data_IF_575469383148
#
_entry.id   IF_575469383148
#
_cell.length_a   1.000
_cell.length_b   1.000
_cell.length_c   1.000
_cell.angle_alpha   90.00
_cell.angle_beta   90.00
_cell.angle_gamma   90.00
#
_symmetry.space_group_name_H-M   'P 1'
#
loop_
_entity.id
_entity.type
_entity.pdbx_description
1 polymer ?
#
# COMPACT_ATOMS: atom_id res chain seq x y z
N UNK A 1 76.18 9.81 -3.79
CA UNK A 1 76.83 10.90 -2.49
C UNK A 1 75.48 11.61 -2.47
N UNK A 2 74.53 11.36 -1.15
CA UNK A 2 73.97 12.26 -0.63
C UNK A 2 74.50 13.51 -0.26
N UNK A 3 73.76 14.57 0.72
CA UNK A 3 72.68 15.04 1.49
C UNK A 3 71.58 16.05 0.98
N UNK A 4 70.84 15.93 2.02
CA UNK A 4 69.73 17.00 2.57
C UNK A 4 69.68 18.29 2.17
N UNK A 5 68.03 18.05 2.37
CA UNK A 5 67.32 19.15 2.81
C UNK A 5 65.58 18.65 2.76
N UNK A 6 65.25 18.22 4.08
CA UNK A 6 63.70 17.93 4.51
C UNK A 6 63.43 18.93 4.66
N UNK A 7 62.24 19.77 4.26
CA UNK A 7 61.25 20.13 5.40
C UNK A 7 59.78 19.91 5.06
N UNK A 8 59.16 19.20 6.02
CA UNK A 8 57.72 18.65 6.27
C UNK A 8 57.41 19.76 6.79
N UNK A 9 55.48 20.52 6.39
CA UNK A 9 54.88 21.45 7.02
C UNK A 9 53.84 20.23 7.59
N UNK A 10 53.81 20.49 8.90
CA UNK A 10 52.71 19.61 9.78
C UNK A 10 51.30 20.44 10.06
N UNK A 11 50.45 19.65 10.06
CA UNK A 11 49.08 20.28 9.75
C UNK A 11 49.08 21.44 11.27
N UNK A 12 47.92 21.86 11.23
CA UNK A 12 47.48 22.79 11.63
C UNK A 12 45.81 22.26 12.52
N UNK A 13 45.52 23.00 13.53
CA UNK A 13 44.21 21.47 14.21
C UNK A 13 42.96 22.63 13.40
N UNK A 14 41.62 21.87 14.02
CA UNK A 14 40.51 22.00 13.29
C UNK A 14 39.75 22.65 14.54
N UNK A 15 39.06 24.42 13.52
CA UNK A 15 38.65 24.84 14.98
C UNK A 15 37.36 24.64 14.91
N UNK A 16 36.40 24.14 16.30
CA UNK A 16 35.41 23.96 16.66
C UNK A 16 34.70 25.27 16.61
N UNK A 17 33.27 24.93 15.67
CA UNK A 17 31.94 26.21 15.71
C UNK A 17 31.12 24.88 16.18
N UNK A 18 30.02 25.64 17.45
CA UNK A 18 29.29 24.49 17.60
C UNK A 18 27.64 25.53 17.23
N UNK A 19 26.95 24.97 16.94
CA UNK A 19 25.70 24.47 17.03
C UNK A 19 24.66 25.62 16.38
N UNK A 20 23.76 25.50 15.44
CA UNK A 20 22.50 25.54 15.37
C UNK A 20 21.90 24.53 14.29
N UNK A 21 20.64 23.53 15.06
CA UNK A 21 19.99 22.95 15.14
C UNK A 21 18.73 23.30 14.04
N UNK A 22 18.65 23.24 13.08
CA UNK A 22 17.13 22.71 12.46
C UNK A 22 17.04 21.85 11.26
N UNK A 23 16.49 20.28 11.04
CA UNK A 23 15.27 19.95 11.36
C UNK A 23 14.16 19.92 10.17
N UNK A 24 14.79 18.99 9.65
CA UNK A 24 13.55 18.66 8.73
C UNK A 24 14.24 16.67 8.38
N UNK A 25 13.53 16.55 9.60
CA UNK A 25 13.46 14.77 9.33
C UNK A 25 12.21 14.44 8.26
N UNK A 26 12.21 14.45 7.27
CA UNK A 26 11.55 13.66 6.26
C UNK A 26 10.69 12.55 6.85
N UNK A 27 10.03 12.33 7.68
CA UNK A 27 8.91 11.04 8.53
C UNK A 27 8.52 10.20 7.03
N UNK A 28 9.27 9.44 6.65
CA UNK A 28 9.06 8.19 6.00
C UNK A 28 7.77 7.18 7.05
N UNK A 29 6.72 7.60 7.39
CA UNK A 29 5.67 7.00 7.80
C UNK A 29 5.12 5.93 7.01
N UNK A 30 6.18 4.62 7.45
CA UNK A 30 5.36 3.16 6.82
C UNK A 30 4.54 2.59 7.88
N UNK A 31 3.63 2.43 7.01
CA UNK A 31 2.22 2.06 7.74
C UNK A 31 2.75 0.87 7.82
N UNK A 32 2.71 0.22 8.94
CA UNK A 32 2.26 -1.23 8.72
C UNK A 32 1.23 -1.95 9.07
N UNK A 33 0.82 -2.05 8.80
CA UNK A 33 -1.01 -2.38 9.17
C UNK A 33 -0.90 -4.13 10.13
N UNK A 34 -0.64 -4.85 11.10
CA UNK A 34 -0.34 -5.56 11.86
C UNK A 34 -1.93 -5.19 12.93
N UNK A 35 -2.88 -5.66 12.21
CA UNK A 35 -4.34 -5.63 12.90
C UNK A 35 -4.60 -6.87 13.46
N UNK A 36 -4.06 -7.00 14.77
CA UNK A 36 -4.75 -8.27 15.36
C UNK A 36 -5.46 -7.49 16.55
N UNK A 37 -7.00 -7.72 16.17
CA UNK A 37 -7.63 -7.10 17.21
C UNK A 37 -7.99 -7.92 17.86
N UNK A 38 -7.91 -7.40 19.48
CA UNK A 38 -8.23 -8.43 20.62
C UNK A 38 -9.34 -7.72 21.48
N UNK A 39 -10.63 -8.22 21.91
CA UNK A 39 -11.57 -7.85 21.98
C UNK A 39 -11.13 -7.37 23.74
N UNK A 40 -11.65 -5.66 23.99
CA UNK A 40 -12.04 -5.63 25.30
C UNK A 40 -12.89 -6.33 26.11
N UNK A 41 -12.56 -7.09 27.17
CA UNK A 41 -13.85 -6.86 28.06
C UNK A 41 -14.54 -5.59 29.23
N UNK A 42 -15.67 -5.55 29.40
CA UNK A 42 -16.50 -4.69 30.22
C UNK A 42 -16.13 -5.25 31.63
N UNK A 43 -16.02 -4.44 32.36
CA UNK A 43 -16.08 -4.51 34.31
C UNK A 43 -17.53 -4.69 34.27
N UNK A 44 -18.64 -4.99 34.87
CA UNK A 44 -19.90 -4.43 35.45
C UNK A 44 -19.56 -4.35 36.90
N UNK A 45 -20.03 -3.40 37.48
CA UNK A 45 -19.83 -2.97 38.50
C UNK A 45 -21.20 -3.10 39.56
N UNK A 46 -21.66 -4.21 40.10
CA UNK A 46 -22.48 -4.69 40.92
C UNK A 46 -22.82 -3.90 42.74
N UNK A 47 -24.03 -3.17 42.43
CA UNK A 47 -24.06 -2.45 43.46
C UNK A 47 -25.26 -3.30 44.14
N UNK A 48 -25.04 -3.97 45.35
CA UNK A 48 -25.91 -4.45 46.35
C UNK A 48 -26.61 -3.42 47.35
N UNK A 49 -28.09 -3.27 47.71
CA UNK A 49 -28.12 -4.03 49.09
C UNK A 49 -29.88 -3.65 49.15
N UNK A 50 -30.31 -4.30 49.98
CA UNK A 50 -30.86 -3.88 51.17
C UNK A 50 -33.09 -3.97 50.65
N UNK A 51 -33.81 -5.31 51.03
CA UNK A 51 -34.22 -5.99 51.75
C UNK A 51 -35.25 -4.21 52.65
N UNK A 52 -36.50 -4.33 52.82
CA UNK A 52 -37.10 -4.34 53.92
C UNK A 52 -39.04 -5.16 53.25
N UNK A 53 -39.23 -6.29 54.38
CA UNK A 53 -40.37 -6.57 54.49
C UNK A 53 -41.95 -5.99 55.82
N UNK A 54 -43.10 -6.05 55.41
CA UNK A 54 -44.14 -5.95 56.10
C UNK A 54 -44.42 -5.27 56.82
N UNK A 55 -45.42 -4.51 57.52
CA UNK A 55 -46.67 -5.41 58.23
C UNK A 55 -47.97 -5.64 58.21
N UNK A 56 -48.33 -6.64 59.03
CA UNK A 56 -49.82 -6.95 58.66
C UNK A 56 -50.28 -5.96 59.41
N UNK A 57 -52.01 -6.08 59.03
CA UNK A 57 -52.80 -5.35 60.16
C UNK A 57 -54.71 -6.53 60.00
N UNK A 58 -55.08 -6.77 60.69
CA UNK A 58 -55.93 -7.78 61.37
C UNK A 58 -57.12 -6.75 61.20
N UNK A 59 -58.46 -8.22 61.44
CA UNK A 59 -59.74 -8.11 62.16
C UNK A 59 -60.41 -6.75 62.96
N UNK A 60 -61.41 -6.61 62.65
CA UNK A 60 -62.73 -6.24 63.86
C UNK A 60 -63.87 -7.16 63.40
N UNK A 61 -64.94 -7.47 63.61
CA UNK A 61 -66.27 -7.55 64.28
C UNK A 61 -66.92 -7.79 65.59
N UNK A 62 -67.58 -7.00 66.19
CA UNK A 62 -68.52 -7.48 66.81
C UNK A 62 -69.66 -8.03 67.23
N UNK A 63 -69.79 -9.44 68.50
CA UNK A 63 -71.22 -9.52 68.38
C UNK A 63 -72.54 -9.05 68.35
N UNK A 64 -73.61 -8.53 67.60
CA UNK A 64 -75.03 -7.95 68.75
C UNK A 64 -75.88 -9.00 69.10
N UNK A 65 -76.22 -9.41 70.48
CA UNK A 65 -77.43 -9.85 71.32
C UNK A 65 -78.42 -8.66 71.47
N UNK A 66 -79.91 -9.50 70.97
CA UNK A 66 -81.21 -9.54 71.32
C UNK A 66 -81.28 -10.74 71.50
N UNK A 67 -82.52 -10.63 73.04
CA UNK A 67 -83.46 -11.27 73.61
C UNK A 67 -84.38 -11.81 72.96
N UNK A 68 -85.25 -13.13 73.25
CA UNK A 68 -86.74 -13.30 73.47
C UNK A 68 -87.59 -12.94 72.83
N UNK A 69 -88.28 -13.85 71.84
CA UNK A 69 -89.53 -14.24 72.37
C UNK A 69 -89.80 -15.56 70.70
N UNK A 70 -90.47 -16.72 71.77
CA UNK A 70 -90.60 -18.50 71.18
C UNK A 70 -92.56 -18.10 70.91
N UNK A 71 -92.81 -19.34 70.13
CA UNK A 71 -92.52 -20.26 69.38
C UNK A 71 -92.77 -20.52 68.08
N UNK A 72 -92.37 -20.96 66.64
CA UNK A 72 -92.93 -22.42 66.04
C UNK A 72 -91.75 -23.14 65.79
N UNK A 73 -91.28 -24.62 65.82
CA UNK A 73 -90.66 -25.24 65.59
C UNK A 73 -90.05 -25.58 64.14
N UNK A 74 -88.79 -26.46 64.68
CA UNK A 74 -87.95 -26.93 63.61
C UNK A 74 -86.43 -25.91 63.26
N UNK A 75 -85.77 -27.49 62.82
CA UNK A 75 -84.22 -26.73 63.46
C UNK A 75 -83.45 -26.18 63.49
N UNK A 76 -82.23 -25.23 63.67
CA UNK A 76 -80.89 -24.78 63.74
C UNK A 76 -80.06 -25.19 62.60
N UNK A 77 -79.72 -24.28 61.82
CA UNK A 77 -78.46 -24.49 60.75
C UNK A 77 -77.32 -23.55 61.64
N UNK A 78 -76.57 -24.49 62.46
CA UNK A 78 -75.97 -23.84 63.45
C UNK A 78 -74.28 -22.69 62.74
N UNK A 79 -73.42 -21.64 63.13
CA UNK A 79 -72.64 -20.77 61.96
C UNK A 79 -71.57 -21.92 61.89
N UNK A 80 -72.04 -21.62 60.33
CA UNK A 80 -70.06 -21.65 59.93
C UNK A 80 -69.32 -20.92 60.50
N UNK A 81 -68.04 -21.63 60.50
CA UNK A 81 -67.34 -20.67 61.52
C UNK A 81 -66.84 -20.12 60.56
N UNK A 82 -66.15 -18.35 61.42
CA UNK A 82 -65.56 -17.82 59.96
C UNK A 82 -63.94 -18.31 58.89
N UNK A 83 -64.12 -18.28 58.01
CA UNK A 83 -63.17 -18.30 57.08
C UNK A 83 -61.69 -18.02 57.27
N UNK A 84 -60.27 -18.81 57.63
CA UNK A 84 -59.12 -18.62 57.98
C UNK A 84 -58.96 -17.13 56.58
N UNK A 85 -58.07 -16.36 57.45
CA UNK A 85 -57.03 -15.53 56.51
C UNK A 85 -56.19 -15.90 55.04
N UNK A 86 -56.37 -15.23 53.90
CA UNK A 86 -56.18 -15.67 52.83
C UNK A 86 -54.40 -15.78 53.54
N UNK A 87 -53.80 -16.84 53.12
CA UNK A 87 -51.83 -16.73 52.97
C UNK A 87 -51.06 -15.94 52.15
N UNK A 88 -50.10 -15.71 52.81
CA UNK A 88 -49.38 -14.25 52.35
C UNK A 88 -49.11 -14.96 50.76
N UNK A 89 -49.00 -13.46 49.95
CA UNK A 89 -48.23 -13.32 48.74
C UNK A 89 -46.88 -14.17 48.32
N UNK A 90 -46.54 -15.52 47.77
CA UNK A 90 -45.54 -15.78 47.36
C UNK A 90 -44.38 -14.96 46.65
N UNK A 91 -42.99 -15.49 47.07
CA UNK A 91 -42.26 -14.26 47.02
C UNK A 91 -41.92 -14.50 45.18
N UNK A 92 -41.65 -13.32 44.65
CA UNK A 92 -41.18 -13.17 43.24
C UNK A 92 -39.87 -14.29 43.38
N UNK A 93 -40.08 -14.84 41.88
CA UNK A 93 -38.91 -15.74 41.42
C UNK A 93 -37.23 -14.82 41.21
N UNK A 94 -36.18 -15.47 41.20
CA UNK A 94 -35.18 -15.04 40.68
C UNK A 94 -35.24 -14.02 39.75
N UNK A 95 -34.10 -13.60 39.17
CA UNK A 95 -33.86 -12.61 37.87
C UNK A 95 -33.21 -13.43 36.99
N UNK A 96 -33.66 -13.92 35.84
CA UNK A 96 -33.77 -14.29 35.04
C UNK A 96 -31.48 -14.21 34.78
N UNK A 97 -30.76 -14.99 33.81
CA UNK A 97 -29.22 -15.09 33.40
C UNK A 97 -29.32 -13.69 32.74
N UNK A 98 -27.81 -13.12 32.16
CA UNK A 98 -27.63 -12.31 31.53
C UNK A 98 -27.52 -13.09 30.22
N UNK A 99 -28.27 -12.34 29.25
CA UNK A 99 -28.02 -12.85 27.60
C UNK A 99 -25.93 -12.98 27.11
N UNK A 100 -26.10 -14.11 26.30
CA UNK A 100 -24.88 -14.51 25.95
C UNK A 100 -24.07 -12.53 24.85
N UNK A 101 -22.98 -12.49 25.03
CA UNK A 101 -22.89 -11.45 23.95
C UNK A 101 -23.14 -11.50 22.25
N UNK A 102 -23.47 -10.42 21.57
CA UNK A 102 -23.57 -10.63 20.52
C UNK A 102 -22.22 -10.97 19.16
N UNK A 103 -22.51 -11.52 18.28
CA UNK A 103 -21.47 -12.12 17.25
C UNK A 103 -20.91 -11.03 16.93
N UNK A 104 -18.97 -10.81 16.87
CA UNK A 104 -18.27 -9.95 16.00
C UNK A 104 -19.04 -9.53 14.43
N UNK A 105 -19.33 -8.52 14.01
CA UNK A 105 -19.32 -8.11 13.15
C UNK A 105 -18.90 -8.47 11.55
N UNK A 106 -19.05 -8.41 10.49
CA UNK A 106 -18.78 -9.08 9.16
C UNK A 106 -17.14 -8.14 8.56
N UNK A 107 -16.10 -8.71 8.54
CA UNK A 107 -15.17 -7.90 7.86
C UNK A 107 -15.67 -6.78 6.67
N UNK A 108 -15.40 -5.86 6.79
CA UNK A 108 -15.31 -5.07 5.47
C UNK A 108 -15.11 -5.10 4.15
N UNK A 109 -15.70 -4.52 2.80
CA UNK A 109 -15.43 -5.27 1.58
C UNK A 109 -13.40 -4.62 1.77
N UNK A 110 -13.00 -5.23 0.53
CA UNK A 110 -11.67 -5.02 0.17
C UNK A 110 -12.01 -3.86 -1.03
N UNK A 111 -10.73 -3.06 -0.43
CA UNK A 111 -10.41 -1.45 -1.23
C UNK A 111 -10.27 -2.11 -2.68
N UNK A 112 -10.65 -0.60 -3.72
CA UNK A 112 -10.25 -1.28 -4.90
C UNK A 112 -8.95 -0.55 -5.20
N UNK A 113 -8.37 -1.20 -6.38
CA UNK A 113 -7.14 -1.23 -6.58
C UNK A 113 -6.92 0.47 -6.89
N UNK A 114 -5.40 0.47 -6.93
CA UNK A 114 -4.71 1.86 -7.17
C UNK A 114 -4.79 2.30 -8.65
N UNK A 115 -4.86 3.56 -9.42
CA UNK A 115 -4.55 3.54 -10.44
C UNK A 115 -3.12 3.25 -10.94
N UNK A 116 -3.33 2.73 -12.45
CA UNK A 116 -1.78 2.18 -12.53
C UNK A 116 -0.86 3.94 -13.35
N UNK A 117 0.79 2.99 -12.53
CA UNK A 117 1.63 3.74 -12.97
C UNK A 117 1.54 4.40 -14.01
N UNK A 118 2.65 5.88 -14.97
CA UNK A 118 2.76 6.08 -15.70
C UNK A 118 3.85 5.28 -16.56
N UNK A 119 3.82 5.32 -17.89
CA UNK A 119 4.67 4.25 -18.37
C UNK A 119 5.94 5.34 -19.20
N UNK A 120 6.63 5.18 -18.48
CA UNK A 120 8.27 5.98 -18.34
C UNK A 120 9.44 5.54 -17.95
N UNK A 121 10.92 5.56 -18.63
CA UNK A 121 11.85 4.98 -18.43
C UNK A 121 12.60 5.43 -18.86
N UNK A 122 13.97 5.82 -18.20
CA UNK A 122 15.47 6.40 -18.44
C UNK A 122 16.35 5.43 -18.07
N UNK A 123 17.18 5.19 -19.25
CA UNK A 123 18.52 4.21 -19.14
C UNK A 123 19.93 5.20 -19.79
N UNK A 124 20.66 4.81 -19.03
CA UNK A 124 22.05 5.28 -19.31
C UNK A 124 23.30 4.37 -19.55
N UNK A 125 24.16 3.93 -21.07
CA UNK A 125 25.47 3.41 -20.58
C UNK A 125 26.55 4.35 -21.45
N UNK A 126 27.50 4.05 -20.67
CA UNK A 126 29.01 4.64 -20.92
C UNK A 126 29.62 3.67 -21.56
N UNK A 127 29.76 4.06 -23.10
CA UNK A 127 30.08 2.49 -23.72
C UNK A 127 31.69 3.01 -23.86
N UNK A 128 32.17 3.84 -23.51
CA UNK A 128 33.80 4.07 -23.59
C UNK A 128 33.83 5.86 -22.79
N UNK A 129 34.95 6.01 -22.75
CA UNK A 129 35.57 7.64 -21.91
C UNK A 129 34.99 8.28 -22.94
N UNK A 130 34.68 8.53 -24.62
CA UNK A 130 34.53 9.30 -25.76
C UNK A 130 32.98 9.92 -25.59
N UNK A 131 31.75 9.09 -25.14
CA UNK A 131 31.10 9.16 -25.33
C UNK A 131 29.42 8.17 -24.16
N UNK A 132 29.05 9.10 -24.01
CA UNK A 132 27.69 8.42 -23.43
C UNK A 132 26.26 7.98 -24.06
N UNK A 133 25.60 7.56 -23.74
CA UNK A 133 24.37 6.68 -24.69
C UNK A 133 23.14 7.10 -23.36
N UNK A 134 22.22 7.87 -23.70
CA UNK A 134 20.72 8.06 -22.79
C UNK A 134 19.92 7.52 -23.71
N UNK A 135 18.80 7.02 -23.14
CA UNK A 135 16.96 7.08 -23.31
C UNK A 135 16.33 7.32 -22.76
N UNK A 136 15.16 8.27 -22.96
CA UNK A 136 14.19 8.47 -21.96
C UNK A 136 13.12 8.11 -22.68
N UNK A 137 12.03 7.43 -22.28
CA UNK A 137 11.05 7.21 -22.65
C UNK A 137 10.18 8.27 -21.46
N UNK A 138 8.94 9.03 -22.53
CA UNK A 138 8.34 10.55 -21.95
C UNK A 138 7.26 10.61 -22.70
N UNK A 139 5.75 10.36 -22.76
CA UNK A 139 4.36 10.77 -23.53
C UNK A 139 4.38 9.68 -23.91
N UNK A 140 5.25 8.37 -24.10
CA UNK A 140 5.06 7.48 -25.29
C UNK A 140 5.68 7.89 -26.27
N UNK A 141 7.00 8.49 -25.96
CA UNK A 141 7.80 8.66 -27.12
C UNK A 141 8.92 8.68 -26.86
N UNK A 142 10.28 7.52 -27.54
CA UNK A 142 11.58 7.06 -26.93
C UNK A 142 12.39 7.98 -27.57
N UNK A 143 12.95 8.94 -27.25
CA UNK A 143 14.19 9.46 -27.52
C UNK A 143 15.49 8.90 -26.89
N UNK A 144 16.51 9.05 -28.36
CA UNK A 144 18.10 8.68 -27.94
C UNK A 144 18.90 9.79 -27.57
N UNK A 145 19.45 9.49 -26.72
CA UNK A 145 20.83 10.62 -26.74
C UNK A 145 22.05 10.36 -26.75
N UNK A 146 23.20 10.95 -27.47
CA UNK A 146 24.56 11.03 -27.34
C UNK A 146 25.07 12.47 -26.42
N UNK A 147 25.71 11.54 -26.00
CA UNK A 147 26.51 13.07 -24.99
C UNK A 147 28.47 12.82 -25.34
N UNK A 148 28.68 14.17 -25.78
CA UNK A 148 30.34 13.81 -26.20
C UNK A 148 30.89 13.78 -24.82
N UNK A 149 31.73 12.82 -24.25
CA UNK A 149 32.86 13.24 -22.77
C UNK A 149 33.96 14.08 -23.26
N UNK A 150 34.34 14.13 -24.47
CA UNK A 150 35.40 14.50 -25.00
C UNK A 150 35.56 16.19 -24.93
N UNK A 151 34.53 16.88 -24.13
CA UNK A 151 35.17 18.26 -24.36
C UNK A 151 34.72 18.90 -23.04
N UNK A 152 34.24 17.78 -22.02
CA UNK A 152 34.38 18.73 -20.74
C UNK A 152 32.47 19.28 -20.49
N UNK A 153 31.97 19.19 -21.86
CA UNK A 153 30.67 20.07 -21.98
C UNK A 153 29.74 18.91 -21.16
N UNK A 154 29.56 18.25 -19.94
CA UNK A 154 28.80 16.92 -19.60
C UNK A 154 27.65 17.35 -19.46
N UNK A 155 27.18 18.42 -19.68
CA UNK A 155 25.39 18.60 -20.10
C UNK A 155 24.44 18.71 -21.22
N UNK A 156 25.64 18.95 -22.51
CA UNK A 156 24.81 18.66 -23.90
C UNK A 156 24.61 17.21 -24.40
N UNK A 157 23.49 17.09 -24.17
CA UNK A 157 22.84 15.64 -25.13
C UNK A 157 22.09 15.63 -26.65
N UNK A 158 22.38 15.21 -27.42
CA UNK A 158 21.56 15.22 -28.92
C UNK A 158 20.98 14.33 -28.86
N UNK A 159 19.52 14.96 -28.76
CA UNK A 159 18.61 13.81 -28.46
C UNK A 159 18.17 13.83 -29.76
N UNK A 160 18.07 12.43 -30.49
CA UNK A 160 17.40 11.94 -31.74
C UNK A 160 15.58 11.01 -31.05
N UNK A 161 14.30 11.39 -31.60
CA UNK A 161 13.11 11.12 -31.09
C UNK A 161 13.22 9.65 -32.21
N UNK A 162 13.09 8.45 -31.55
CA UNK A 162 13.23 7.04 -32.19
C UNK A 162 11.55 6.89 -32.88
N UNK A 163 10.75 7.69 -32.37
CA UNK A 163 9.30 6.93 -31.84
C UNK A 163 8.33 7.06 -33.82
N UNK A 164 8.95 7.95 -34.35
CA UNK A 164 8.30 8.12 -35.65
C UNK A 164 9.27 6.91 -36.72
N UNK A 165 9.68 6.35 -36.39
CA UNK A 165 10.42 5.31 -36.54
C UNK A 165 9.59 4.25 -36.96
N UNK A 166 9.65 3.30 -38.87
CA UNK A 166 8.89 2.31 -38.77
C UNK A 166 8.77 1.31 -37.65
N UNK A 167 7.93 0.41 -37.29
CA UNK A 167 7.20 -0.65 -36.57
C UNK A 167 7.25 -0.11 -34.81
N UNK A 168 7.36 1.26 -34.81
CA UNK A 168 7.53 1.73 -33.07
C UNK A 168 6.30 0.92 -32.70
N UNK A 169 6.24 0.47 -31.59
CA UNK A 169 5.03 0.05 -30.74
C UNK A 169 4.06 1.27 -30.26
N UNK A 170 3.37 1.51 -31.23
CA UNK A 170 2.62 2.93 -30.56
C UNK A 170 1.17 2.31 -30.38
N UNK A 171 0.99 1.27 -29.32
CA UNK A 171 -0.18 0.98 -29.14
C UNK A 171 -1.30 -0.30 -30.25
N UNK A 172 -2.06 -0.33 -29.84
CA UNK A 172 -2.91 -1.72 -30.47
C UNK A 172 -2.25 -3.08 -30.18
N UNK A 173 -2.34 -4.24 -30.70
CA UNK A 173 -1.82 -5.59 -30.41
C UNK A 173 -0.50 -5.57 -29.36
N UNK A 174 0.29 -4.34 -29.81
CA UNK A 174 1.81 -4.02 -29.20
C UNK A 174 1.69 -3.62 -28.14
N UNK A 175 0.60 -3.00 -27.69
CA UNK A 175 0.72 -2.41 -26.57
C UNK A 175 1.40 -0.96 -26.50
N UNK A 176 1.60 -0.24 -25.33
CA UNK A 176 2.48 1.52 -25.41
C UNK A 176 3.12 0.70 -24.92
N UNK A 177 4.64 1.68 -25.20
CA UNK A 177 5.77 1.57 -24.55
C UNK A 177 6.17 1.78 -22.93
N UNK A 178 6.48 1.00 -22.12
CA UNK A 178 6.48 1.05 -20.94
C UNK A 178 7.98 1.42 -19.91
N UNK A 179 8.99 0.81 -20.87
CA UNK A 179 10.02 1.18 -19.57
C UNK A 179 10.99 1.18 -20.94
N UNK A 180 12.36 1.62 -21.25
CA UNK A 180 13.23 1.73 -22.10
C UNK A 180 14.94 1.30 -21.81
N UNK A 181 15.71 0.75 -22.32
CA UNK A 181 16.71 -0.03 -22.36
C UNK A 181 17.74 0.44 -23.65
N UNK A 182 19.16 0.56 -22.93
CA UNK A 182 20.41 0.42 -23.78
C UNK A 182 20.95 -0.81 -23.68
N UNK A 183 20.79 -1.34 -25.04
CA UNK A 183 21.75 -2.74 -25.08
C UNK A 183 22.81 -2.53 -25.98
N UNK A 184 23.91 -2.03 -25.40
CA UNK A 184 25.47 -2.21 -26.36
C UNK A 184 26.73 -2.68 -26.30
N UNK A 185 26.34 -3.11 -27.69
CA UNK A 185 27.27 -4.68 -27.96
C UNK A 185 28.35 -4.17 -28.64
N UNK A 186 29.80 -4.01 -27.88
CA UNK A 186 30.86 -3.22 -28.75
C UNK A 186 31.87 -4.63 -29.59
N UNK A 187 32.08 -4.62 -30.51
CA UNK A 187 33.54 -5.91 -31.03
C UNK A 187 34.68 -4.80 -32.07
N UNK A 188 34.15 -3.44 -32.31
CA UNK A 188 34.50 -2.38 -33.07
C UNK A 188 34.93 -1.19 -32.40
N UNK A 189 36.11 -0.87 -32.74
CA UNK A 189 37.08 0.39 -32.26
C UNK A 189 36.48 1.50 -33.04
N UNK A 190 36.16 1.38 -34.55
CA UNK A 190 35.65 2.39 -35.39
C UNK A 190 34.58 3.15 -35.28
N UNK A 191 33.50 2.03 -35.44
CA UNK A 191 32.00 1.77 -35.44
C UNK A 191 31.12 0.80 -34.43
N UNK A 192 30.66 1.88 -33.35
CA UNK A 192 30.02 1.40 -32.15
C UNK A 192 28.50 1.19 -32.40
N UNK A 193 28.06 -0.11 -32.89
CA UNK A 193 27.08 -0.12 -33.18
C UNK A 193 26.00 -0.11 -31.31
N UNK A 194 24.67 0.35 -31.14
CA UNK A 194 24.08 0.69 -29.96
C UNK A 194 22.75 0.06 -30.60
N UNK A 195 22.52 -0.81 -29.51
CA UNK A 195 20.51 -1.47 -29.78
C UNK A 195 19.99 -0.97 -28.26
N UNK A 196 18.99 -0.51 -28.70
CA UNK A 196 17.36 0.02 -27.80
C UNK A 196 16.40 -0.81 -28.01
N UNK A 197 16.03 -1.14 -26.73
CA UNK A 197 14.62 -2.16 -26.13
C UNK A 197 13.99 -1.43 -25.93
N UNK A 198 12.61 -1.37 -26.01
CA UNK A 198 11.76 -0.79 -25.17
C UNK A 198 10.70 -2.43 -25.35
N UNK A 199 10.30 -2.23 -23.86
CA UNK A 199 9.45 -3.23 -23.24
C UNK A 199 7.86 -2.37 -23.68
N UNK A 200 6.76 -3.28 -23.72
CA UNK A 200 5.02 -2.37 -23.97
C UNK A 200 4.39 -3.29 -22.90
N UNK A 201 3.15 -2.17 -22.46
CA UNK A 201 1.95 -2.64 -21.81
C UNK A 201 1.93 -4.16 -21.78
N UNK A 202 1.95 -4.81 -22.82
CA UNK A 202 1.80 -6.38 -23.11
C UNK A 202 2.57 -7.27 -22.88
N UNK A 203 3.84 -6.85 -22.63
CA UNK A 203 5.06 -7.38 -22.27
C UNK A 203 5.88 -7.69 -23.08
N UNK A 204 5.70 -7.24 -24.61
CA UNK A 204 6.50 -7.28 -25.91
C UNK A 204 7.57 -6.68 -25.99
N UNK A 205 8.65 -7.04 -26.20
CA UNK A 205 10.03 -6.50 -26.31
C UNK A 205 10.17 -6.08 -27.89
N UNK A 206 11.24 -4.43 -28.16
CA UNK A 206 11.14 -4.46 -29.13
C UNK A 206 12.45 -3.60 -29.32
N UNK A 207 13.18 -3.93 -30.06
CA UNK A 207 14.54 -3.51 -30.41
C UNK A 207 14.89 -2.60 -31.96
N UNK A 208 15.56 -1.63 -31.70
CA UNK A 208 16.10 -1.01 -32.32
C UNK A 208 17.57 -0.70 -32.36
N UNK A 209 18.15 -0.45 -33.81
CA UNK A 209 19.44 0.10 -33.81
C UNK A 209 20.27 0.66 -34.16
N UNK A 210 20.83 1.44 -33.79
CA UNK A 210 22.00 2.64 -34.13
C UNK A 210 22.98 2.84 -34.15
N UNK A 211 24.28 3.50 -34.86
CA UNK A 211 25.71 3.48 -34.90
C UNK A 211 26.42 4.85 -34.25
N UNK A 212 26.92 4.61 -33.20
CA UNK A 212 27.55 6.21 -33.05
C UNK A 212 28.79 6.35 -33.60
N UNK A 213 28.77 7.60 -33.76
CA UNK A 213 29.73 8.32 -34.82
C UNK A 213 30.82 8.94 -34.20
N UNK A 214 31.98 8.53 -33.86
CA UNK A 214 32.55 9.55 -32.28
C UNK A 214 34.03 10.04 -33.50
N UNK A 215 34.04 9.90 -34.42
CA UNK A 215 35.40 10.55 -35.08
C UNK A 215 35.30 11.94 -35.33
N UNK A 216 33.83 12.85 -35.34
CA UNK A 216 33.33 13.89 -35.29
C UNK A 216 33.15 14.57 -33.68
N UNK A 217 33.64 15.92 -33.85
CA UNK A 217 32.52 16.65 -32.68
C UNK A 217 32.20 17.53 -32.87
N UNK A 218 30.79 17.37 -31.93
CA UNK A 218 30.17 16.20 -31.00
C UNK A 218 30.27 15.43 -31.82
N UNK A 219 30.09 14.55 -30.79
CA UNK A 219 30.09 12.93 -31.23
C UNK A 219 28.18 12.69 -31.98
N UNK A 220 27.80 12.28 -32.49
CA UNK A 220 26.71 11.92 -33.30
C UNK A 220 26.02 10.70 -33.44
N UNK A 221 24.66 10.35 -33.10
CA UNK A 221 23.77 9.09 -33.56
C UNK A 221 23.31 9.14 -34.39
N UNK A 222 23.60 8.06 -35.68
CA UNK A 222 22.88 7.64 -36.97
C UNK A 222 21.72 7.01 -36.84
N UNK A 223 21.15 6.42 -37.18
CA UNK A 223 20.13 5.56 -36.95
C UNK A 223 19.08 5.19 -37.97
N UNK A 224 19.94 5.72 -38.88
CA UNK A 224 19.29 5.28 -40.48
C UNK A 224 19.90 4.49 -41.05
N UNK A 225 19.54 3.37 -41.92
CA UNK A 225 20.59 2.51 -42.89
C UNK A 225 21.37 3.40 -43.95
N UNK A 226 22.51 2.84 -44.83
CA UNK A 226 23.33 3.01 -45.40
C UNK A 226 22.59 3.93 -46.67
N UNK A 227 21.39 4.15 -46.83
CA UNK A 227 20.50 4.45 -48.15
C UNK A 227 19.63 5.98 -47.34
N UNK A 228 20.15 6.24 -45.84
CA UNK A 228 19.31 7.11 -45.65
C UNK A 228 18.05 6.78 -44.82
N UNK A 229 17.34 5.51 -44.83
CA UNK A 229 16.44 5.29 -44.68
C UNK A 229 16.48 4.91 -43.05
N UNK A 230 15.15 5.18 -42.02
CA UNK A 230 15.03 4.96 -41.33
C UNK A 230 15.15 3.71 -40.62
N UNK A 231 16.10 3.12 -39.32
CA UNK A 231 15.80 1.94 -39.50
C UNK A 231 14.64 1.66 -38.01
N UNK A 232 13.65 0.41 -38.70
CA UNK A 232 12.80 -0.06 -38.36
C UNK A 232 13.22 -0.45 -36.83
N UNK A 233 12.08 -0.59 -35.90
CA UNK A 233 11.58 -1.43 -34.73
C UNK A 233 11.37 -2.60 -35.00
N UNK A 234 11.89 -3.36 -34.83
CA UNK A 234 11.63 -4.79 -34.81
C UNK A 234 11.26 -5.61 -33.83
N UNK A 235 10.32 -6.23 -33.84
CA UNK A 235 9.79 -7.29 -32.85
C UNK A 235 10.60 -8.28 -32.26
N UNK A 236 11.46 -8.67 -31.19
CA UNK A 236 12.29 -9.26 -30.87
C UNK A 236 11.75 -10.72 -30.65
N UNK A 237 12.78 -11.87 -31.82
CA UNK A 237 12.05 -12.70 -31.84
C UNK A 237 11.27 -14.06 -30.59
N UNK A 238 11.87 -13.90 -29.58
CA UNK A 238 11.98 -14.50 -28.53
C UNK A 238 11.54 -13.40 -27.30
N UNK A 239 10.25 -13.53 -27.18
CA UNK A 239 9.73 -13.06 -26.01
C UNK A 239 9.73 -13.58 -24.71
N UNK A 240 9.70 -12.62 -23.71
CA UNK A 240 9.80 -13.27 -22.35
C UNK A 240 8.55 -13.95 -22.13
N UNK A 241 8.56 -14.68 -21.20
CA UNK A 241 7.66 -15.49 -20.68
C UNK A 241 7.65 -15.92 -19.02
N UNK A 242 6.70 -16.19 -18.45
CA UNK A 242 6.58 -16.68 -16.78
C UNK A 242 7.77 -18.07 -17.31
N UNK A 243 8.01 -18.28 -16.07
CA UNK A 243 8.85 -19.36 -15.72
C UNK A 243 10.31 -20.13 -16.99
N UNK A 244 10.25 -18.46 -17.89
CA UNK A 244 11.46 -19.29 -18.70
C UNK A 244 12.69 -19.77 -18.21
N UNK A 245 14.03 -20.80 -18.67
CA UNK A 245 14.62 -21.02 -18.30
C UNK A 245 15.46 -21.42 -19.62
N UNK A 246 16.28 -20.78 -20.22
CA UNK A 246 16.92 -20.52 -21.39
C UNK A 246 16.35 -20.63 -22.56
N UNK A 247 15.12 -20.20 -22.49
CA UNK A 247 14.32 -19.91 -24.02
C UNK A 247 13.22 -18.91 -23.81
N UNK A 248 12.81 -18.29 -24.76
CA UNK A 248 11.30 -17.47 -25.22
C UNK A 248 10.97 -18.04 -26.31
N UNK A 249 9.68 -18.15 -26.10
CA UNK A 249 8.66 -18.44 -27.56
C UNK A 249 8.86 -17.14 -28.78
#
# INVERSE_FOLDING_TARGET
MNPESRTACLPGPPARGRFKRAGVVTSLTLVMASGVVGPATPADLATSDRTTAAPDGGDRCRPRRVEEQVPTSEPADGPRGCRGPRGPRGATGPTGPQGLPGPTGATGPQGETGPTGPCVGIDAAQESTDFEIRLALTGGRTYAGIRDQRTGEQQIVLWTDLSGRPGYPAGGAAGLPCDVTVNAHNRSTTVKRIKFDVITTTGQVWEAACVAFTTTHPATLNCADRTGRPKPWILVARQPTPDAVNGGV
#
